data_IF_228784737096
#
_entry.id   IF_228784737096
#
_cell.length_a   1.000
_cell.length_b   1.000
_cell.length_c   1.000
_cell.angle_alpha   90.00
_cell.angle_beta   90.00
_cell.angle_gamma   90.00
#
_symmetry.space_group_name_H-M   'P 1'
#
loop_
_entity.id
_entity.type
_entity.pdbx_description
1 polymer ?
#
# COMPACT_ATOMS: atom_id res chain seq x y z
N UNK A 1 13.43 -0.51 -3.52
CA UNK A 1 13.85 -2.36 -3.40
C UNK A 1 14.30 -2.32 -1.96
N UNK A 2 15.35 -1.64 -1.69
CA UNK A 2 16.17 -1.32 -0.69
C UNK A 2 15.64 -2.75 0.77
N UNK A 3 14.30 -2.88 1.16
CA UNK A 3 14.01 -3.59 2.37
C UNK A 3 13.54 -5.04 1.93
N UNK A 4 12.93 -5.27 0.49
CA UNK A 4 13.55 -6.32 -0.09
C UNK A 4 14.36 -7.75 -0.20
N UNK A 5 15.42 -6.44 -0.70
CA UNK A 5 16.98 -6.66 -0.31
C UNK A 5 17.05 -7.40 0.94
N UNK A 6 16.93 -6.26 1.99
CA UNK A 6 17.72 -6.40 3.26
C UNK A 6 16.79 -7.94 3.78
N UNK A 7 15.27 -8.09 4.10
CA UNK A 7 14.41 -9.29 4.19
C UNK A 7 15.22 -10.83 3.63
N UNK A 8 15.50 -10.06 1.94
CA UNK A 8 16.56 -11.33 1.58
C UNK A 8 17.58 -11.80 2.09
N UNK A 9 18.09 -10.89 2.80
CA UNK A 9 19.64 -10.72 3.12
C UNK A 9 19.54 -11.80 4.52
N UNK A 10 18.64 -11.46 5.09
CA UNK A 10 18.13 -12.01 6.81
C UNK A 10 17.97 -13.11 6.66
N UNK A 11 16.74 -13.93 5.80
CA UNK A 11 16.47 -15.49 6.05
C UNK A 11 17.52 -16.24 4.89
N UNK A 12 18.41 -15.60 3.89
CA UNK A 12 19.41 -15.84 3.23
C UNK A 12 20.78 -16.60 4.11
N UNK A 13 21.02 -16.46 5.60
CA UNK A 13 21.91 -17.26 6.45
C UNK A 13 21.05 -18.52 6.13
N UNK A 14 19.73 -18.83 6.75
CA UNK A 14 18.80 -20.77 6.49
C UNK A 14 18.62 -20.81 5.08
N UNK A 15 19.21 -20.62 3.72
CA UNK A 15 19.48 -21.08 2.92
C UNK A 15 20.31 -21.65 2.38
N UNK A 16 20.80 -22.84 1.93
CA UNK A 16 21.91 -23.58 1.74
C UNK A 16 22.23 -23.44 0.41
N UNK A 17 21.14 -23.16 -0.86
CA UNK A 17 21.51 -22.54 -2.07
C UNK A 17 21.27 -21.35 -2.50
N UNK A 18 20.10 -21.12 -3.10
CA UNK A 18 19.76 -19.50 -3.53
C UNK A 18 17.96 -19.25 -3.74
N UNK A 19 17.77 -17.82 -3.45
CA UNK A 19 16.62 -17.80 -3.94
C UNK A 19 15.91 -17.12 -4.95
N UNK A 20 15.01 -17.46 -5.56
CA UNK A 20 14.40 -16.82 -6.59
C UNK A 20 13.99 -15.31 -6.01
N UNK A 21 14.61 -14.48 -6.35
CA UNK A 21 14.58 -13.10 -6.03
C UNK A 21 13.90 -12.10 -7.25
N UNK A 22 12.39 -11.43 -7.30
CA UNK A 22 12.12 -10.63 -7.65
C UNK A 22 11.53 -9.59 -7.52
N UNK A 23 12.53 -8.66 -8.82
CA UNK A 23 12.51 -7.03 -8.31
C UNK A 23 11.95 -6.57 -9.24
N UNK A 24 10.59 -5.49 -8.59
CA UNK A 24 9.89 -4.30 -9.43
C UNK A 24 10.11 -2.77 -9.16
N UNK A 25 10.29 -2.60 -10.22
CA UNK A 25 10.90 -0.71 -10.35
C UNK A 25 9.54 -0.53 -11.38
N UNK A 26 8.97 0.61 -10.85
CA UNK A 26 8.20 1.63 -11.68
C UNK A 26 8.97 1.87 -13.33
N UNK A 27 9.78 2.68 -12.97
CA UNK A 27 11.24 3.06 -13.43
C UNK A 27 12.07 3.02 -13.60
N UNK A 28 12.86 1.96 -14.70
CA UNK A 28 14.20 1.21 -14.53
C UNK A 28 14.82 2.67 -15.18
N UNK A 29 15.86 2.60 -14.17
CA UNK A 29 17.29 3.20 -14.87
C UNK A 29 18.45 2.82 -14.77
N UNK A 30 19.18 2.41 -15.42
CA UNK A 30 20.54 2.20 -15.48
C UNK A 30 21.52 2.76 -14.01
N UNK A 31 21.54 3.72 -13.31
CA UNK A 31 22.18 4.01 -12.11
C UNK A 31 21.16 3.21 -10.85
N UNK A 32 20.09 2.76 -11.15
CA UNK A 32 19.28 2.62 -9.90
C UNK A 32 19.26 0.70 -10.01
N UNK A 33 18.97 0.48 -11.20
CA UNK A 33 20.13 -0.92 -11.37
C UNK A 33 21.09 -1.37 -11.09
N UNK A 34 22.03 -0.67 -11.25
CA UNK A 34 23.67 -0.38 -10.99
C UNK A 34 23.90 -0.40 -9.35
N UNK A 35 23.29 0.58 -8.84
CA UNK A 35 23.57 0.37 -6.97
C UNK A 35 22.72 -0.26 -6.40
N UNK A 36 21.79 -1.25 -6.96
CA UNK A 36 20.99 -2.28 -6.35
C UNK A 36 21.39 -3.41 -6.91
N UNK A 37 22.39 -3.84 -7.84
CA UNK A 37 22.89 -4.92 -7.83
C UNK A 37 24.68 -5.12 -7.08
N UNK A 38 25.14 -3.27 -6.88
CA UNK A 38 25.86 -3.42 -5.75
C UNK A 38 25.92 -3.56 -4.27
N UNK A 39 23.98 -3.18 -3.85
CA UNK A 39 23.62 -3.29 -2.65
C UNK A 39 23.67 -4.69 -2.62
N UNK A 40 23.15 -5.86 -3.41
CA UNK A 40 22.82 -6.91 -3.14
C UNK A 40 23.89 -7.75 -3.20
N UNK A 41 24.82 -7.70 -3.87
CA UNK A 41 26.33 -7.78 -3.93
C UNK A 41 27.07 -8.21 -2.19
N UNK A 42 27.00 -6.67 -1.87
CA UNK A 42 27.41 -6.17 -0.86
C UNK A 42 26.73 -6.59 0.56
N UNK A 43 25.39 -6.87 0.76
CA UNK A 43 24.86 -7.72 1.06
C UNK A 43 24.94 -8.90 1.70
N UNK A 44 25.73 -10.13 0.76
CA UNK A 44 26.47 -11.26 0.53
C UNK A 44 24.75 -12.31 -0.42
N UNK A 45 24.20 -11.66 -0.65
CA UNK A 45 23.07 -11.98 -1.47
C UNK A 45 23.32 -12.94 -3.12
N UNK A 46 23.54 -14.02 -2.87
CA UNK A 46 23.43 -15.35 -4.03
C UNK A 46 23.19 -15.23 -5.38
N UNK A 47 21.52 -14.13 -5.38
CA UNK A 47 20.74 -13.98 -6.18
C UNK A 47 20.72 -12.67 -6.31
N UNK A 48 21.32 -11.32 -6.52
CA UNK A 48 20.74 -10.24 -6.16
C UNK A 48 19.68 -9.75 -6.94
N UNK A 49 19.02 -10.99 -8.59
CA UNK A 49 17.99 -10.14 -9.34
C UNK A 49 17.47 -11.40 -10.31
N UNK A 50 16.46 -11.99 -10.14
CA UNK A 50 16.28 -12.96 -11.17
C UNK A 50 15.53 -12.31 -12.32
N UNK A 51 14.25 -11.64 -12.18
CA UNK A 51 13.50 -11.34 -12.81
C UNK A 51 13.45 -9.52 -12.28
N UNK A 52 13.39 -8.44 -13.22
CA UNK A 52 13.09 -7.25 -13.50
C UNK A 52 11.46 -7.04 -13.76
N UNK A 53 10.72 -6.69 -13.18
CA UNK A 53 9.28 -6.21 -13.18
C UNK A 53 9.29 -5.05 -13.49
N UNK A 54 8.72 -3.84 -14.59
CA UNK A 54 8.50 -3.20 -14.68
C UNK A 54 7.11 -2.37 -14.92
N UNK A 55 6.87 -1.40 -14.68
CA UNK A 55 5.24 -0.89 -15.22
C UNK A 55 5.72 0.07 -16.27
N UNK A 56 4.44 -0.13 -17.05
CA UNK A 56 4.70 0.80 -18.25
C UNK A 56 4.29 1.85 -17.61
N UNK A 57 5.12 3.39 -18.45
CA UNK A 57 4.98 4.58 -18.19
C UNK A 57 3.51 5.13 -18.37
N UNK A 58 2.54 4.75 -18.98
CA UNK A 58 0.97 4.56 -19.35
C UNK A 58 0.01 3.64 -18.70
N UNK A 59 -0.35 3.82 -17.99
CA UNK A 59 -1.77 2.58 -17.79
C UNK A 59 -2.59 2.70 -19.05
N UNK A 60 -2.62 1.40 -19.67
CA UNK A 60 -3.68 0.75 -20.34
C UNK A 60 -4.98 1.26 -20.62
N UNK A 61 -5.98 1.38 -21.14
CA UNK A 61 -7.28 2.42 -20.51
C UNK A 61 -7.58 0.77 -20.57
N UNK A 62 -8.03 0.09 -19.12
CA UNK A 62 -8.97 -0.78 -19.07
C UNK A 62 -10.36 -0.91 -19.27
N UNK A 63 -11.12 -1.18 -20.24
CA UNK A 63 -12.00 -1.40 -20.72
C UNK A 63 -12.82 -2.20 -19.35
N UNK A 64 -13.29 -1.52 -18.39
CA UNK A 64 -14.02 -2.35 -17.38
C UNK A 64 -15.33 -2.06 -17.65
N UNK A 65 -16.58 -3.09 -16.93
CA UNK A 65 -17.50 -2.64 -17.17
C UNK A 65 -17.84 -1.17 -16.77
N UNK A 66 -19.02 -0.58 -17.21
CA UNK A 66 -19.69 0.82 -17.53
C UNK A 66 -19.25 1.54 -15.99
N UNK A 67 -18.07 2.55 -16.35
CA UNK A 67 -17.53 3.03 -14.69
C UNK A 67 -18.31 4.69 -14.17
N UNK A 68 -19.25 4.27 -15.19
CA UNK A 68 -20.36 5.43 -14.86
C UNK A 68 -21.41 4.63 -13.73
N UNK A 69 -21.84 3.60 -14.18
CA UNK A 69 -22.72 2.18 -13.34
C UNK A 69 -22.04 2.11 -11.84
N UNK A 70 -20.51 1.43 -12.01
CA UNK A 70 -19.81 1.41 -10.49
C UNK A 70 -19.27 2.47 -9.56
N UNK A 71 -19.90 3.88 -10.29
CA UNK A 71 -19.73 5.10 -9.40
C UNK A 71 -21.21 5.32 -9.11
N UNK A 72 -22.07 5.34 -9.88
CA UNK A 72 -23.42 5.32 -9.41
C UNK A 72 -23.63 3.86 -8.02
N UNK A 73 -23.22 2.86 -8.62
CA UNK A 73 -23.70 1.72 -7.51
C UNK A 73 -22.83 2.01 -6.07
N UNK A 74 -21.54 2.39 -6.00
CA UNK A 74 -20.91 3.04 -4.94
C UNK A 74 -22.10 4.11 -4.00
N UNK A 75 -22.16 4.77 -4.89
CA UNK A 75 -22.80 6.32 -4.79
C UNK A 75 -24.46 6.15 -3.76
N UNK A 76 -25.46 4.72 -4.69
CA UNK A 76 -26.13 4.70 -3.94
C UNK A 76 -26.09 3.50 -2.68
N UNK A 77 -25.34 3.01 -2.68
CA UNK A 77 -24.83 2.11 -1.19
C UNK A 77 -24.20 3.01 -0.14
N UNK A 78 -23.48 4.21 0.02
CA UNK A 78 -23.26 5.17 0.53
C UNK A 78 -24.36 5.44 1.17
N UNK A 79 -25.61 6.20 0.23
CA UNK A 79 -26.59 6.81 1.07
C UNK A 79 -28.01 6.30 1.46
N UNK A 80 -27.70 4.61 1.27
CA UNK A 80 -28.33 3.79 2.10
C UNK A 80 -28.18 3.46 3.51
N UNK A 81 -26.97 3.69 3.70
CA UNK A 81 -26.04 3.21 5.08
C UNK A 81 -26.95 4.87 5.87
N UNK A 82 -26.32 5.89 5.37
CA UNK A 82 -26.66 7.01 6.13
C UNK A 82 -28.41 7.33 6.71
N UNK A 83 -29.37 6.93 6.03
CA UNK A 83 -30.46 6.67 6.16
C UNK A 83 -30.90 5.63 7.72
N UNK A 84 -29.79 4.87 7.79
CA UNK A 84 -29.85 3.40 9.15
C UNK A 84 -29.58 4.19 10.55
N UNK A 85 -29.33 5.84 10.26
CA UNK A 85 -28.74 6.51 11.71
C UNK A 85 -30.48 6.92 12.61
N UNK A 86 -30.56 6.25 13.41
CA UNK A 86 -32.30 6.55 14.44
C UNK A 86 -31.81 7.65 14.97
N UNK A 87 -32.44 9.39 14.98
CA UNK A 87 -32.33 10.38 15.31
C UNK A 87 -33.19 10.22 16.90
N UNK A 88 -33.17 9.12 17.60
CA UNK A 88 -33.71 9.55 19.19
C UNK A 88 -33.11 9.60 19.92
N UNK A 89 -32.18 10.52 20.33
CA UNK A 89 -31.59 10.87 21.92
C UNK A 89 -32.27 12.51 22.19
N UNK A 90 -32.96 12.38 22.28
CA UNK A 90 -33.49 13.86 23.39
C UNK A 90 -32.56 14.04 24.62
N UNK A 91 -31.79 15.55 24.59
CA UNK A 91 -30.92 15.32 25.42
C UNK A 91 -31.57 16.67 26.24
N UNK A 92 -31.64 15.91 27.60
CA UNK A 92 -31.86 16.41 28.56
C UNK A 92 -31.04 17.32 28.66
N UNK A 93 -31.45 18.75 29.38
CA UNK A 93 -30.42 19.82 29.57
C UNK A 93 -30.34 19.87 31.05
N UNK A 94 -28.32 19.41 31.39
CA UNK A 94 -27.92 19.80 32.81
C UNK A 94 -27.44 21.17 32.33
N UNK A 95 -27.60 22.13 33.05
CA UNK A 95 -27.23 23.27 33.75
C UNK A 95 -26.56 23.06 34.96
N UNK A 96 -25.60 22.99 35.61
CA UNK A 96 -24.51 22.73 36.70
C UNK A 96 -23.83 24.48 36.37
N UNK A 97 -24.58 25.37 37.02
CA UNK A 97 -24.00 26.57 37.37
C UNK A 97 -23.67 26.07 38.84
N UNK A 98 -22.68 25.89 38.97
CA UNK A 98 -21.49 26.12 40.03
C UNK A 98 -20.53 27.16 40.02
N UNK A 99 -20.53 28.35 40.17
CA UNK A 99 -19.57 29.21 40.52
C UNK A 99 -19.02 29.19 41.48
N UNK A 100 -17.46 29.16 41.63
CA UNK A 100 -16.95 28.44 43.05
C UNK A 100 -15.58 30.06 42.77
N UNK A 101 -16.49 30.77 43.67
CA UNK A 101 -15.02 32.53 43.38
C UNK A 101 -15.20 32.45 45.71
N UNK A 102 -13.78 32.22 45.64
CA UNK A 102 -12.89 32.69 47.03
C UNK A 102 -12.41 31.95 47.95
#
# INVERSE_FOLDING_TARGET
QKVILDMSADRGAFICQSQSLNVHLAEPNSSKMTSMHFYAWKKGLKTGMYYLRTRPKADAIQFTVDQEQLVADRMNSAKLNQKKMPQDRQEVPVNSDSSDDD
#
